data_IF_093128015376
#
_entry.id   IF_093128015376
#
_cell.length_a   1.000
_cell.length_b   1.000
_cell.length_c   1.000
_cell.angle_alpha   90.00
_cell.angle_beta   90.00
_cell.angle_gamma   90.00
#
_symmetry.space_group_name_H-M   'P 1'
#
loop_
_entity.id
_entity.type
_entity.pdbx_description
1 polymer ?
#
# COMPACT_ATOMS: atom_id res chain seq x y z
N UNK A 1 5.61 5.12 14.58
CA UNK A 1 5.14 5.82 13.39
C UNK A 1 5.87 7.09 13.88
N UNK A 2 6.40 7.96 12.44
CA UNK A 2 7.85 9.04 13.07
C UNK A 2 6.68 10.20 12.01
N UNK A 3 7.65 11.22 12.13
CA UNK A 3 6.81 12.32 11.96
C UNK A 3 8.49 13.21 11.26
N UNK A 4 8.31 14.00 10.10
CA UNK A 4 9.32 14.63 9.71
C UNK A 4 8.79 16.11 9.96
N UNK A 5 10.07 17.25 10.60
CA UNK A 5 9.36 18.17 11.02
C UNK A 5 10.38 19.16 10.02
N UNK A 6 10.24 20.45 9.39
CA UNK A 6 10.64 20.34 8.65
C UNK A 6 10.54 22.14 8.75
N UNK A 7 11.86 22.67 9.23
CA UNK A 7 11.59 24.41 9.30
C UNK A 7 13.35 24.65 9.11
N UNK A 8 13.12 25.94 8.33
CA UNK A 8 14.84 26.25 8.26
C UNK A 8 15.70 27.00 9.77
N UNK A 9 14.21 26.99 10.90
CA UNK A 9 14.82 27.41 12.10
C UNK A 9 15.28 26.13 13.20
N UNK A 10 16.35 26.43 13.77
CA UNK A 10 16.39 24.86 14.21
C UNK A 10 15.51 25.20 15.42
N UNK A 11 15.48 26.32 16.24
CA UNK A 11 14.70 26.29 17.24
C UNK A 11 13.25 26.16 17.54
N UNK A 12 13.10 26.51 15.92
CA UNK A 12 11.48 26.25 15.95
C UNK A 12 11.24 24.82 15.69
N UNK A 13 12.32 23.75 14.87
CA UNK A 13 11.88 22.19 14.63
C UNK A 13 12.10 21.53 16.62
N UNK A 14 12.83 22.46 17.12
CA UNK A 14 12.83 21.83 18.77
C UNK A 14 11.68 21.83 19.56
N UNK A 15 11.21 23.37 19.37
CA UNK A 15 9.44 23.45 19.71
C UNK A 15 8.85 22.81 19.68
N UNK A 16 8.71 22.34 18.53
CA UNK A 16 7.88 21.37 18.08
C UNK A 16 8.06 19.58 18.29
N UNK A 17 9.73 19.35 17.98
CA UNK A 17 9.70 18.72 18.79
C UNK A 17 9.46 18.09 20.51
N UNK A 18 9.90 19.19 21.22
CA UNK A 18 9.23 19.01 22.86
C UNK A 18 7.72 18.49 22.19
N UNK A 19 7.28 19.92 22.25
CA UNK A 19 5.62 19.43 22.01
C UNK A 19 5.33 18.02 22.02
N UNK A 20 5.77 17.59 20.86
CA UNK A 20 5.28 16.35 20.62
C UNK A 20 6.13 15.12 21.37
N UNK A 21 7.40 15.42 21.32
CA UNK A 21 7.87 14.44 22.64
C UNK A 21 7.09 14.22 24.13
N UNK A 22 6.63 15.43 24.43
CA UNK A 22 5.31 15.48 25.45
C UNK A 22 3.92 14.54 25.38
N UNK A 23 3.96 14.65 24.45
CA UNK A 23 2.73 14.03 23.76
C UNK A 23 2.82 12.72 23.16
N UNK A 24 3.93 12.08 23.44
CA UNK A 24 4.46 10.48 23.30
C UNK A 24 4.84 9.78 22.12
N UNK A 25 4.87 10.77 21.06
CA UNK A 25 5.61 10.34 19.98
C UNK A 25 7.36 10.77 19.99
N UNK A 26 7.45 9.91 19.52
CA UNK A 26 9.08 9.04 19.50
C UNK A 26 10.05 9.40 18.75
N UNK A 27 9.33 9.37 17.57
CA UNK A 27 10.27 8.84 16.06
C UNK A 27 10.10 10.22 15.39
N UNK A 28 10.92 10.87 15.49
CA UNK A 28 10.87 12.23 15.16
C UNK A 28 12.06 12.26 14.31
N UNK A 29 12.55 12.80 13.20
CA UNK A 29 13.35 13.27 11.87
C UNK A 29 13.65 14.78 11.31
N UNK A 30 13.90 15.43 11.55
CA UNK A 30 14.38 16.67 11.16
C UNK A 30 15.18 17.05 9.31
N UNK A 31 14.49 18.16 9.14
CA UNK A 31 14.95 18.97 8.02
C UNK A 31 15.11 20.21 7.61
N UNK A 32 16.42 20.94 7.68
CA UNK A 32 16.47 22.09 7.80
C UNK A 32 16.08 23.43 6.58
N UNK A 33 15.25 21.83 5.51
CA UNK A 33 14.76 22.78 4.16
C UNK A 33 13.75 21.98 3.91
N UNK A 34 13.13 22.86 2.71
CA UNK A 34 12.41 21.36 1.57
C UNK A 34 13.07 20.67 0.54
N UNK A 35 14.57 20.89 0.26
CA UNK A 35 15.16 19.94 -0.54
C UNK A 35 15.76 18.98 0.41
N UNK A 36 16.35 18.82 1.46
CA UNK A 36 16.40 17.97 2.22
C UNK A 36 15.32 16.61 2.91
N UNK A 37 13.92 17.52 3.22
CA UNK A 37 12.82 16.41 3.54
C UNK A 37 12.34 16.16 2.33
N UNK A 38 12.67 16.86 1.21
CA UNK A 38 12.60 15.30 -0.33
C UNK A 38 13.01 14.40 -0.49
N UNK A 39 14.69 15.27 -0.21
CA UNK A 39 15.48 13.84 0.29
C UNK A 39 15.07 12.94 1.12
N UNK A 40 14.80 13.12 2.64
CA UNK A 40 14.28 12.40 3.58
C UNK A 40 12.97 11.38 3.09
N UNK A 41 12.57 11.60 2.49
CA UNK A 41 11.17 11.04 1.40
C UNK A 41 11.77 10.86 0.68
N UNK A 42 12.72 10.27 -0.29
CA UNK A 42 12.76 10.07 -1.34
C UNK A 42 12.26 10.21 -2.96
N UNK A 43 12.29 11.18 -2.55
CA UNK A 43 11.46 12.23 -3.76
C UNK A 43 12.80 12.21 -5.07
N UNK A 44 12.26 11.96 -6.33
CA UNK A 44 13.19 12.03 -7.44
C UNK A 44 14.24 10.32 -6.87
N UNK A 45 14.27 10.06 -6.27
CA UNK A 45 15.36 8.66 -6.13
C UNK A 45 15.14 7.61 -6.53
N UNK A 46 15.51 6.63 -7.10
CA UNK A 46 15.72 5.10 -7.41
C UNK A 46 15.32 4.41 -6.42
N UNK A 47 15.93 4.51 -5.03
CA UNK A 47 15.61 3.70 -3.46
C UNK A 47 14.86 3.97 -2.72
N UNK A 48 13.87 3.17 -1.87
CA UNK A 48 13.25 3.70 -0.97
C UNK A 48 14.05 4.36 0.06
N UNK A 49 13.67 5.17 1.13
CA UNK A 49 14.06 6.00 2.01
C UNK A 49 14.05 4.43 3.51
N UNK A 50 15.27 4.78 4.21
CA UNK A 50 15.45 3.85 5.25
C UNK A 50 14.58 3.99 6.02
N UNK A 51 13.99 5.22 6.16
CA UNK A 51 12.97 4.91 7.38
C UNK A 51 11.17 5.58 6.77
N UNK A 52 10.63 4.85 6.86
CA UNK A 52 8.85 5.33 6.67
C UNK A 52 8.39 6.34 7.34
N UNK A 53 8.37 7.88 6.69
CA UNK A 53 7.79 8.95 7.21
C UNK A 53 6.11 8.80 7.03
N UNK A 54 5.65 9.01 8.51
CA UNK A 54 4.10 8.84 8.41
C UNK A 54 3.41 10.21 8.29
N UNK A 55 3.86 11.15 8.85
CA UNK A 55 3.53 12.64 8.50
C UNK A 55 4.29 13.53 8.75
N UNK A 56 4.59 14.51 7.47
CA UNK A 56 5.51 16.21 7.19
C UNK A 56 4.85 16.89 8.21
N UNK A 57 5.33 17.63 9.00
CA UNK A 57 5.08 19.23 9.60
C UNK A 57 6.04 19.91 8.83
N UNK A 58 5.40 20.88 7.67
CA UNK A 58 6.11 21.70 6.59
C UNK A 58 5.87 23.13 6.64
N UNK A 59 7.00 23.95 7.07
CA UNK A 59 6.92 25.31 6.96
C UNK A 59 7.22 25.64 5.65
N UNK A 60 6.24 26.96 5.76
CA UNK A 60 6.35 27.81 3.99
C UNK A 60 7.26 28.41 3.47
N UNK A 61 7.77 29.15 4.54
CA UNK A 61 8.81 30.14 4.47
C UNK A 61 10.03 29.55 4.63
N UNK A 62 10.87 28.59 3.77
CA UNK A 62 12.14 28.50 3.39
C UNK A 62 12.98 28.95 2.32
N UNK A 63 14.02 28.93 2.46
CA UNK A 63 15.07 29.60 1.66
C UNK A 63 14.61 28.49 0.83
N UNK A 64 15.49 28.52 -0.53
CA UNK A 64 15.63 27.96 -1.87
C UNK A 64 14.59 27.40 -2.74
N UNK A 65 13.65 26.76 -1.86
CA UNK A 65 12.43 26.04 -2.11
C UNK A 65 11.06 26.04 -1.31
N UNK A 66 10.29 27.30 -1.24
CA UNK A 66 8.89 27.30 -0.44
C UNK A 66 8.27 25.57 -0.21
N UNK A 67 7.48 25.69 1.02
CA UNK A 67 7.35 24.55 1.13
C UNK A 67 5.51 23.98 0.31
N UNK A 68 5.10 25.27 -0.05
CA UNK A 68 3.97 25.00 -1.21
C UNK A 68 4.41 24.02 -1.93
N UNK A 69 5.62 24.73 -3.19
CA UNK A 69 6.40 24.07 -4.08
C UNK A 69 7.30 22.24 -3.48
N UNK A 70 7.68 22.21 -2.48
CA UNK A 70 7.89 20.94 -1.97
C UNK A 70 6.47 19.78 -1.39
N UNK A 71 5.35 20.70 -1.22
CA UNK A 71 4.08 20.09 -1.30
C UNK A 71 3.79 19.05 -2.91
N UNK A 72 3.71 20.06 -3.87
CA UNK A 72 3.43 19.60 -4.84
C UNK A 72 4.82 18.74 -5.56
N UNK A 73 5.83 18.60 -4.97
CA UNK A 73 6.62 17.40 -5.34
C UNK A 73 6.38 15.89 -4.61
N UNK A 74 6.01 16.37 -3.20
CA UNK A 74 5.66 15.11 -2.93
C UNK A 74 4.63 14.28 -3.07
N UNK A 75 3.14 15.42 -3.87
CA UNK A 75 2.05 15.03 -4.57
C UNK A 75 2.21 14.21 -5.66
N UNK A 76 3.38 14.52 -6.23
CA UNK A 76 4.03 14.01 -7.89
C UNK A 76 3.76 12.74 -7.50
N UNK A 77 4.81 12.30 -6.55
CA UNK A 77 4.97 10.83 -6.50
C UNK A 77 3.92 10.21 -5.83
N UNK A 78 3.58 9.30 -6.46
CA UNK A 78 2.19 8.21 -6.01
C UNK A 78 2.57 7.42 -5.06
N UNK A 79 3.77 6.96 -4.88
CA UNK A 79 3.83 6.31 -3.51
C UNK A 79 3.60 7.51 -1.96
N UNK A 80 3.69 8.98 -2.02
CA UNK A 80 3.24 9.74 -1.21
C UNK A 80 1.95 10.16 -1.44
N UNK A 81 1.21 10.11 -2.56
CA UNK A 81 -0.22 10.74 -2.57
C UNK A 81 -0.77 10.61 -1.02
N UNK A 82 -1.22 9.76 -0.33
CA UNK A 82 -1.29 9.56 1.27
C UNK A 82 -0.77 10.31 2.14
N UNK A 83 0.51 10.60 1.93
CA UNK A 83 1.80 10.91 3.19
C UNK A 83 0.63 12.17 3.25
N UNK A 84 0.38 12.59 4.46
CA UNK A 84 -0.18 14.07 5.14
C UNK A 84 0.94 15.10 5.38
N UNK A 85 0.71 16.20 4.80
CA UNK A 85 1.63 17.23 5.13
C UNK A 85 0.98 18.06 5.89
N UNK A 86 0.95 18.49 7.09
CA UNK A 86 0.53 19.70 7.50
C UNK A 86 1.53 20.99 7.70
N UNK A 87 0.77 21.76 6.60
CA UNK A 87 1.74 23.02 7.39
C UNK A 87 1.99 23.83 7.97
N UNK A 88 2.47 24.62 8.62
CA UNK A 88 3.35 25.48 10.02
C UNK A 88 3.78 26.82 9.41
N UNK A 89 2.87 27.82 9.40
CA UNK A 89 2.99 29.19 8.97
C UNK A 89 2.72 30.75 9.82
N UNK A 90 3.39 31.57 9.58
CA UNK A 90 2.96 32.89 9.87
C UNK A 90 2.12 33.40 8.91
N UNK A 91 1.79 33.07 8.08
CA UNK A 91 0.74 33.46 6.97
C UNK A 91 -0.82 32.91 7.38
N UNK A 92 -1.33 34.06 7.37
CA UNK A 92 -2.73 34.50 7.80
C UNK A 92 -3.82 34.33 6.61
N UNK A 93 -3.34 35.03 5.55
CA UNK A 93 -4.16 35.06 4.87
C UNK A 93 -5.24 34.09 3.83
N UNK A 94 -6.51 34.21 3.66
CA UNK A 94 -7.23 33.14 3.08
C UNK A 94 -6.57 32.59 1.61
N UNK A 95 -5.86 33.73 0.97
CA UNK A 95 -5.57 32.98 -0.50
C UNK A 95 -4.13 32.25 -0.39
N UNK A 96 -3.29 32.66 1.29
CA UNK A 96 -2.27 31.73 1.41
C UNK A 96 -3.02 29.94 2.03
N UNK A 97 -3.76 30.36 2.52
CA UNK A 97 -4.16 29.14 3.05
C UNK A 97 -4.93 27.76 1.94
N UNK A 98 -5.96 28.50 0.72
CA UNK A 98 -6.34 28.21 -0.72
C UNK A 98 -4.92 27.26 -1.35
N UNK A 99 -4.02 28.63 -0.87
CA UNK A 99 -2.92 27.90 -2.21
C UNK A 99 -1.90 26.27 -1.46
N UNK A 100 -2.29 26.19 0.25
CA UNK A 100 -1.19 25.46 0.79
C UNK A 100 -2.07 24.05 0.16
N UNK A 101 -3.97 24.27 0.48
CA UNK A 101 -4.68 22.79 0.14
C UNK A 101 -4.67 22.91 -1.54
N UNK A 102 -4.39 23.81 -2.37
CA UNK A 102 -4.35 23.33 -3.82
C UNK A 102 -2.83 22.42 -3.97
N UNK A 103 -1.84 23.26 -3.38
CA UNK A 103 -0.69 22.42 -3.84
C UNK A 103 -0.42 20.86 -2.84
N UNK A 104 -1.81 20.66 -2.05
CA UNK A 104 -1.82 19.21 -1.67
C UNK A 104 -1.52 19.01 0.24
N UNK A 105 -1.87 20.25 0.70
CA UNK A 105 -1.75 20.06 2.18
C UNK A 105 -3.05 19.16 2.55
N UNK A 106 -2.45 18.09 3.29
CA UNK A 106 -3.76 17.46 4.18
C UNK A 106 -4.12 18.96 5.15
N UNK A 107 -3.66 19.84 6.07
CA UNK A 107 -3.59 20.64 6.83
C UNK A 107 -2.70 21.64 7.49
N UNK A 108 -3.48 22.70 7.81
CA UNK A 108 -2.52 23.68 8.65
C UNK A 108 -2.27 24.37 9.68
N UNK A 109 -1.23 24.98 10.23
CA UNK A 109 -1.32 25.13 11.79
C UNK A 109 -0.78 26.68 11.29
N UNK A 110 -0.96 27.66 12.44
CA UNK A 110 -0.64 29.12 12.23
C UNK A 110 0.28 29.07 13.34
N UNK A 111 1.30 29.59 13.23
CA UNK A 111 2.23 30.56 13.98
C UNK A 111 1.58 31.79 14.86
N UNK A 112 1.83 31.77 16.12
CA UNK A 112 2.53 31.26 16.67
C UNK A 112 1.75 29.41 17.01
N UNK A 113 2.43 28.66 17.60
CA UNK A 113 2.51 27.03 17.50
C UNK A 113 1.17 26.97 18.54
N UNK A 114 0.42 26.39 18.89
CA UNK A 114 -0.48 26.29 19.88
C UNK A 114 -0.50 24.65 20.02
N UNK A 115 0.75 24.07 21.58
CA UNK A 115 0.80 22.98 21.52
C UNK A 115 -0.49 21.64 21.64
N UNK A 116 -1.90 22.15 22.20
CA UNK A 116 -2.53 21.39 22.06
C UNK A 116 -3.20 21.14 20.97
N UNK A 117 -3.08 22.40 19.67
CA UNK A 117 -4.04 22.57 18.40
C UNK A 117 -3.21 21.31 17.37
N UNK A 118 -1.72 21.70 17.68
CA UNK A 118 -0.27 20.75 17.10
C UNK A 118 -0.55 19.25 17.44
N UNK A 119 -0.71 18.65 18.69
CA UNK A 119 -1.47 17.22 19.44
C UNK A 119 -2.31 16.99 18.51
N UNK A 120 -3.41 17.65 18.40
CA UNK A 120 -4.51 17.20 18.17
C UNK A 120 -4.60 16.95 16.54
N UNK A 121 -4.26 17.83 15.72
CA UNK A 121 -3.80 18.03 14.29
C UNK A 121 -2.61 16.90 13.80
N UNK A 122 -1.56 16.53 14.57
CA UNK A 122 -0.76 15.63 14.05
C UNK A 122 -1.48 14.30 14.51
N UNK A 123 -2.49 14.30 16.04
CA UNK A 123 -3.16 12.77 15.98
C UNK A 123 -4.46 12.71 14.84
N UNK A 124 -5.08 13.47 14.38
CA UNK A 124 -5.76 13.31 13.08
C UNK A 124 -4.95 12.93 12.00
N UNK A 125 -4.17 13.40 11.44
CA UNK A 125 -3.33 13.16 10.45
C UNK A 125 -2.80 11.83 10.55
N UNK A 126 -1.75 11.28 11.91
CA UNK A 126 -1.67 9.68 11.94
C UNK A 126 -2.80 8.97 11.50
N UNK A 127 -4.09 9.11 12.35
CA UNK A 127 -5.37 8.32 12.04
C UNK A 127 -5.83 8.16 10.75
N UNK A 128 -5.70 8.86 9.94
CA UNK A 128 -5.88 9.00 8.48
C UNK A 128 -5.16 7.99 7.91
N UNK A 129 -3.59 8.23 8.24
CA UNK A 129 -2.50 7.56 7.36
C UNK A 129 -2.46 6.27 8.10
N UNK A 130 -2.94 5.59 8.94
CA UNK A 130 -3.27 4.15 9.42
C UNK A 130 -4.35 3.87 8.91
N UNK A 131 -5.44 4.29 8.57
CA UNK A 131 -6.69 4.16 7.87
C UNK A 131 -6.26 3.90 6.50
N UNK A 132 -5.73 4.62 5.55
CA UNK A 132 -4.84 4.54 4.31
C UNK A 132 -3.94 2.97 4.09
N UNK A 133 -2.83 2.91 5.16
CA UNK A 133 -2.45 1.88 4.94
C UNK A 133 -3.09 0.35 5.24
N UNK A 134 -3.86 0.17 6.03
CA UNK A 134 -4.94 -0.80 6.38
C UNK A 134 -5.67 -1.15 5.19
N UNK A 135 -6.14 0.16 4.72
CA UNK A 135 -7.03 -0.09 2.97
C UNK A 135 -6.17 -0.15 2.02
N UNK A 136 -5.41 -0.01 1.97
CA UNK A 136 -4.08 -0.29 1.06
C UNK A 136 -3.91 -1.77 1.07
N UNK A 137 -3.26 -2.27 2.60
CA UNK A 137 -2.71 -3.69 2.81
C UNK A 137 -4.63 -4.61 2.42
N UNK A 138 -5.72 -4.11 2.98
CA UNK A 138 -6.94 -5.22 2.56
C UNK A 138 -6.85 -5.37 1.36
N UNK A 139 -7.01 -3.83 0.35
CA UNK A 139 -6.43 -4.20 -1.17
C UNK A 139 -5.68 -5.07 -1.51
N UNK A 140 -4.87 -4.99 -1.08
CA UNK A 140 -3.47 -6.26 -1.69
C UNK A 140 -3.94 -7.77 -1.29
N UNK A 141 -4.42 -7.95 -0.18
CA UNK A 141 -4.62 -8.97 0.35
C UNK A 141 -6.05 -9.65 -0.61
N UNK A 142 -6.95 -8.52 -0.84
CA UNK A 142 -7.88 -9.22 -1.50
C UNK A 142 -7.72 -9.50 -3.49
N UNK A 143 -6.88 -8.87 -3.60
CA UNK A 143 -5.96 -9.11 -5.04
C UNK A 143 -5.46 -10.38 -5.00
N UNK A 144 -4.58 -10.37 -3.97
CA UNK A 144 -3.85 -12.16 -3.58
C UNK A 144 -5.12 -13.20 -3.49
N UNK A 145 -5.58 -13.18 -2.95
CA UNK A 145 -6.49 -13.94 -2.91
C UNK A 145 -7.95 -14.33 -3.79
N UNK A 146 -8.25 -12.92 -4.75
CA UNK A 146 -9.01 -13.24 -5.92
C UNK A 146 -8.20 -14.00 -7.66
N UNK A 147 -6.89 -13.80 -7.17
CA UNK A 147 -5.64 -14.13 -8.10
C UNK A 147 -5.86 -15.70 -7.92
N UNK A 148 -5.68 -16.33 -6.55
CA UNK A 148 -5.33 -17.44 -5.84
C UNK A 148 -7.03 -18.47 -6.51
N UNK A 149 -7.53 -17.69 -6.21
CA UNK A 149 -9.31 -18.38 -6.43
C UNK A 149 -9.34 -18.68 -7.94
N UNK A 150 -9.21 -17.47 -9.31
CA UNK A 150 -9.33 -17.61 -10.18
C UNK A 150 -8.36 -18.88 -11.25
N UNK A 151 -6.84 -19.24 -10.44
CA UNK A 151 -6.35 -20.18 -10.97
C UNK A 151 -6.95 -21.96 -10.30
N UNK A 152 -7.57 -21.60 -9.34
CA UNK A 152 -8.10 -22.54 -8.93
C UNK A 152 -9.35 -23.13 -9.70
N UNK A 153 -10.42 -22.04 -9.75
CA UNK A 153 -11.20 -22.01 -10.63
C UNK A 153 -11.05 -22.70 -12.33
N UNK A 154 -9.64 -22.20 -12.85
CA UNK A 154 -9.23 -22.38 -13.77
C UNK A 154 -9.30 -23.56 -13.81
N UNK A 155 -8.10 -24.42 -13.02
CA UNK A 155 -7.73 -25.34 -12.47
C UNK A 155 -9.20 -26.85 -12.67
N UNK A 156 -10.47 -26.53 -11.69
CA UNK A 156 -11.53 -27.18 -11.51
C UNK A 156 -12.00 -26.72 -13.29
N UNK A 157 -11.95 -26.07 -13.61
CA UNK A 157 -12.78 -25.98 -15.28
C UNK A 157 -11.81 -26.83 -16.11
N UNK A 158 -10.52 -27.00 -16.00
CA UNK A 158 -9.75 -28.02 -17.18
C UNK A 158 -10.11 -29.65 -16.21
N UNK A 159 -10.31 -29.71 -15.17
CA UNK A 159 -11.08 -30.81 -14.93
C UNK A 159 -12.42 -31.45 -14.92
N UNK A 160 -13.24 -30.44 -16.21
CA UNK A 160 -14.59 -30.57 -16.24
C UNK A 160 -14.53 -30.94 -17.78
N UNK A 161 -13.62 -31.06 -19.00
CA UNK A 161 -13.65 -31.27 -20.14
C UNK A 161 -14.35 -32.36 -20.57
N UNK A 162 -14.96 -32.51 -21.76
CA UNK A 162 -15.51 -33.53 -22.28
C UNK A 162 -14.36 -34.50 -22.15
N UNK A 163 -14.03 -35.85 -22.00
CA UNK A 163 -13.18 -36.60 -22.41
C UNK A 163 -13.41 -37.57 -23.43
N UNK A 164 -12.60 -37.36 -24.57
CA UNK A 164 -12.76 -38.33 -25.94
C UNK A 164 -12.54 -39.89 -25.45
N UNK A 165 -13.22 -40.55 -25.92
CA UNK A 165 -12.68 -42.14 -25.57
C UNK A 165 -12.80 -42.73 -26.37
N UNK A 166 -12.15 -43.60 -26.86
CA UNK A 166 -12.33 -44.63 -27.90
C UNK A 166 -13.47 -45.38 -27.82
N UNK A 167 -14.22 -45.73 -28.61
CA UNK A 167 -15.46 -46.89 -28.23
C UNK A 167 -15.10 -47.84 -28.38
N UNK A 168 -13.82 -48.61 -28.91
CA UNK A 168 -13.65 -50.10 -28.58
C UNK A 168 -12.89 -50.04 -27.10
N UNK A 169 -11.45 -49.72 -27.28
CA UNK A 169 -10.87 -49.69 -26.26
C UNK A 169 -10.83 -48.95 -24.53
N UNK A 170 -11.87 -47.66 -24.87
CA UNK A 170 -12.14 -46.87 -23.56
C UNK A 170 -10.65 -46.42 -23.22
N UNK A 171 -9.80 -46.01 -23.87
CA UNK A 171 -8.44 -44.85 -23.55
C UNK A 171 -8.98 -43.67 -23.96
N UNK A 172 -8.78 -42.52 -23.40
CA UNK A 172 -8.66 -40.97 -23.27
C UNK A 172 -7.37 -40.62 -24.92
N UNK A 173 -8.08 -40.19 -25.22
CA UNK A 173 -7.61 -38.91 -26.30
C UNK A 173 -6.56 -37.75 -25.60
N UNK A 174 -5.61 -37.46 -25.90
CA UNK A 174 -4.63 -36.50 -25.31
C UNK A 174 -4.24 -35.78 -26.52
N UNK A 175 -4.74 -34.42 -25.43
CA UNK A 175 -4.75 -32.86 -26.01
C UNK A 175 -3.27 -32.76 -27.45
N UNK A 176 -2.03 -33.82 -26.86
CA UNK A 176 -1.14 -34.18 -27.73
C UNK A 176 -1.46 -35.25 -28.84
N UNK A 177 -2.32 -36.01 -29.20
CA UNK A 177 -2.75 -36.79 -30.37
C UNK A 177 -2.23 -38.03 -30.22
N UNK A 178 -1.91 -38.56 -28.74
CA UNK A 178 -1.70 -39.53 -27.75
C UNK A 178 -3.18 -40.27 -27.38
N UNK A 179 -3.16 -42.01 -26.65
CA UNK A 179 -4.68 -42.47 -26.59
C UNK A 179 -3.55 -43.31 -25.20
N UNK A 180 -4.24 -42.93 -23.78
CA UNK A 180 -3.90 -43.04 -22.51
C UNK A 180 -4.68 -43.95 -21.96
N UNK A 181 -4.73 -45.14 -21.00
CA UNK A 181 -5.85 -45.49 -20.00
C UNK A 181 -6.46 -45.12 -19.45
N UNK A 182 -7.73 -44.78 -19.07
CA UNK A 182 -8.72 -43.90 -18.47
C UNK A 182 -7.90 -43.86 -16.71
N UNK A 183 -7.60 -45.13 -16.32
CA UNK A 183 -7.19 -44.69 -15.14
C UNK A 183 -6.20 -44.27 -15.03
N UNK A 184 -4.87 -44.51 -15.84
CA UNK A 184 -3.68 -43.64 -15.68
C UNK A 184 -3.67 -42.48 -15.94
N UNK A 185 -4.96 -41.45 -16.66
CA UNK A 185 -5.19 -40.17 -16.64
C UNK A 185 -6.15 -39.38 -15.86
N UNK A 186 -6.98 -40.54 -15.32
CA UNK A 186 -7.42 -39.81 -13.77
C UNK A 186 -6.71 -39.94 -13.10
N UNK A 187 -5.38 -40.94 -12.24
CA UNK A 187 -4.52 -40.16 -11.38
C UNK A 187 -3.50 -39.74 -11.72
N UNK A 188 -3.42 -39.46 -12.53
CA UNK A 188 -2.13 -38.52 -13.01
C UNK A 188 -3.36 -36.91 -13.25
N UNK A 189 -4.21 -36.34 -13.30
CA UNK A 189 -5.26 -35.67 -13.41
C UNK A 189 -5.77 -35.34 -12.58
N UNK A 190 -5.88 -36.45 -11.60
CA UNK A 190 -6.93 -35.95 -9.88
C UNK A 190 -6.11 -36.42 -8.96
N UNK A 191 -5.48 -36.60 -9.21
CA UNK A 191 -4.62 -37.19 -8.04
C UNK A 191 -5.45 -38.49 -7.34
N UNK A 192 -6.20 -39.30 -7.76
CA UNK A 192 -7.12 -40.07 -7.34
C UNK A 192 -7.04 -41.69 -8.04
N UNK A 193 -6.75 -42.48 -6.82
CA UNK A 193 -6.64 -43.64 -7.20
C UNK A 193 -7.53 -44.84 -7.24
N UNK A 194 -7.44 -45.27 -7.91
CA UNK A 194 -8.34 -46.22 -9.11
C UNK A 194 -8.27 -47.71 -8.68
N UNK A 195 -9.33 -48.21 -8.10
CA UNK A 195 -9.36 -49.49 -7.64
C UNK A 195 -10.47 -50.21 -8.30
N UNK A 196 -10.30 -51.30 -9.05
CA UNK A 196 -10.79 -52.12 -9.10
C UNK A 196 -11.47 -53.09 -8.39
N UNK A 197 -13.18 -53.27 -8.48
CA UNK A 197 -13.80 -54.23 -7.95
C UNK A 197 -15.10 -54.30 -8.57
N UNK A 198 -15.90 -55.60 -8.39
CA UNK A 198 -16.76 -55.91 -8.79
C UNK A 198 -18.11 -55.05 -8.63
N UNK A 199 -18.79 -54.95 -9.20
CA UNK A 199 -20.13 -54.05 -8.77
C UNK A 199 -21.50 -55.36 -8.82
N UNK A 200 -22.58 -55.02 -7.94
CA UNK A 200 -23.39 -55.62 -7.38
C UNK A 200 -24.03 -56.10 -8.98
N UNK A 201 -23.84 -55.77 -10.02
CA UNK A 201 -25.01 -55.55 -11.25
C UNK A 201 -24.13 -56.92 -12.57
N UNK A 202 -22.78 -57.03 -11.68
CA UNK A 202 -21.81 -57.66 -12.93
C UNK A 202 -21.18 -58.78 -12.18
N UNK A 203 -21.35 -58.74 -10.54
CA UNK A 203 -20.26 -59.54 -9.49
C UNK A 203 -21.43 -60.73 -9.13
N UNK A 204 -22.42 -60.85 -9.35
CA UNK A 204 -23.51 -61.62 -9.03
C UNK A 204 -23.42 -63.16 -10.27
N UNK A 205 -22.78 -64.08 -9.81
CA UNK A 205 -22.86 -65.60 -10.42
C UNK A 205 -21.68 -66.41 -9.17
#
# INVERSE_FOLDING_TARGET
MSILIVDDFEEQREMLALTLREAGYRSLLFAGSAIEALKSLGVGAHSLPSVRIDVVLMDLLMPDMDGLEACRRIRSEERLEHLPVIVVTAKTDASDLTAAYTAGATDYIRKPVIPAELVARVSMAMSLKEEYDNREERERELDAKTKELGRTVHELKTLRGTLCLCAKCKRVRMTGGGWQRLEDYLEEKLNAKITSGACNRCGGA
#
